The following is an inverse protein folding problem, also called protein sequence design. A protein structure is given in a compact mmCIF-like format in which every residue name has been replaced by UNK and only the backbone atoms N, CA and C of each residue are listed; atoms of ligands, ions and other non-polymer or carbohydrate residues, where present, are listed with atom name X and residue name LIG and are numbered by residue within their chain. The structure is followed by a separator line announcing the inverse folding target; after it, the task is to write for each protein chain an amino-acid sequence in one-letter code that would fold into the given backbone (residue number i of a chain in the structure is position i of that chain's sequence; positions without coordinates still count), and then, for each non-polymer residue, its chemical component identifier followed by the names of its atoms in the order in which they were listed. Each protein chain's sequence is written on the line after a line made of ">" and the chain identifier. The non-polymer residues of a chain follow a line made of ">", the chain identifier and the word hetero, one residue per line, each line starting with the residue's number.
data_IF_132147652615
#
_entry.id   IF_132147652615
#
_cell.length_a   1.000
_cell.length_b   1.000
_cell.length_c   1.000
_cell.angle_alpha   90.00
_cell.angle_beta   90.00
_cell.angle_gamma   90.00
#
_symmetry.space_group_name_H-M   'P 1'
#
loop_
_entity.id
_entity.type
_entity.pdbx_description
1 polymer ?
#
# COMPACT_ATOMS: atom_id res chain seq x y z
N UNK A 1 14.04 -23.25 10.27
CA UNK A 1 13.26 -22.21 9.53
C UNK A 1 11.93 -22.30 9.99
N UNK A 2 11.45 -23.75 9.74
CA UNK A 2 10.42 -23.70 9.79
C UNK A 2 10.32 -25.28 10.97
N UNK A 3 10.77 -25.33 12.15
CA UNK A 3 11.26 -25.97 12.67
C UNK A 3 10.09 -26.29 14.24
N UNK A 4 10.34 -27.03 14.92
CA UNK A 4 9.20 -27.07 15.69
C UNK A 4 8.71 -26.13 16.99
N UNK A 5 9.81 -25.47 17.15
CA UNK A 5 10.27 -24.00 18.00
C UNK A 5 9.53 -23.21 17.14
N UNK A 6 9.85 -22.96 15.84
CA UNK A 6 9.17 -21.63 14.78
C UNK A 6 7.73 -22.19 15.29
N UNK A 7 7.19 -23.32 14.89
CA UNK A 7 5.93 -23.66 14.69
C UNK A 7 5.34 -23.41 15.71
N UNK A 8 5.85 -23.90 17.34
CA UNK A 8 5.26 -23.58 18.56
C UNK A 8 5.17 -22.22 18.68
N UNK A 9 5.84 -21.45 18.55
CA UNK A 9 6.36 -19.94 18.57
C UNK A 9 5.04 -19.35 17.48
N UNK A 10 4.62 -19.46 16.74
CA UNK A 10 4.03 -19.19 15.36
C UNK A 10 2.41 -19.65 16.10
N UNK A 11 1.73 -20.00 16.43
CA UNK A 11 0.83 -20.87 16.96
C UNK A 11 0.41 -19.94 18.42
N UNK A 12 1.69 -20.35 18.94
CA UNK A 12 1.12 -19.73 20.73
C UNK A 12 1.59 -18.42 21.42
N UNK A 13 2.73 -17.81 20.67
CA UNK A 13 3.87 -16.49 20.33
C UNK A 13 4.57 -16.91 21.88
N UNK A 14 5.36 -16.33 21.40
CA UNK A 14 6.80 -15.84 22.28
C UNK A 14 6.32 -14.55 24.10
N UNK A 15 6.50 -14.96 24.50
CA UNK A 15 6.57 -13.90 25.28
C UNK A 15 8.09 -13.32 26.05
N UNK A 16 7.77 -12.10 25.43
CA UNK A 16 9.52 -11.41 26.13
C UNK A 16 9.14 -10.08 26.53
N UNK A 17 9.88 -9.94 27.50
CA UNK A 17 10.38 -8.41 28.02
C UNK A 17 11.07 -7.51 27.03
N UNK A 18 10.17 -6.72 26.52
CA UNK A 18 10.84 -5.76 25.72
C UNK A 18 11.80 -4.66 26.11
N UNK A 19 12.44 -3.95 25.48
CA UNK A 19 13.66 -2.84 26.13
C UNK A 19 12.53 -1.39 26.57
N UNK A 20 11.67 -1.55 26.37
CA UNK A 20 11.05 -0.34 27.39
C UNK A 20 10.21 -0.90 28.43
N UNK A 21 10.77 -2.50 28.82
CA UNK A 21 10.69 -2.72 30.04
C UNK A 21 9.10 -3.33 30.09
N UNK A 22 7.92 -3.57 28.95
CA UNK A 22 6.66 -3.92 28.77
C UNK A 22 7.13 -5.25 28.10
N UNK A 23 6.47 -6.15 28.94
CA UNK A 23 6.10 -7.59 28.70
C UNK A 23 5.17 -7.52 27.59
N UNK A 24 5.11 -8.28 26.15
CA UNK A 24 4.51 -8.97 25.39
C UNK A 24 4.66 -9.98 25.08
N UNK A 25 3.43 -10.40 24.25
CA UNK A 25 3.12 -11.93 23.88
C UNK A 25 3.58 -11.72 21.88
N UNK A 26 4.75 -11.87 21.03
CA UNK A 26 5.17 -11.50 20.04
C UNK A 26 4.98 -13.19 19.27
N UNK A 27 4.54 -12.80 18.21
CA UNK A 27 3.90 -13.90 17.35
C UNK A 27 5.28 -13.55 15.86
N UNK A 28 6.03 -14.91 15.41
CA UNK A 28 6.61 -14.42 14.46
C UNK A 28 5.69 -15.11 12.84
N UNK A 29 6.09 -13.43 12.70
CA UNK A 29 5.32 -13.19 11.30
C UNK A 29 6.22 -13.33 10.26
N UNK A 30 6.70 -14.26 9.44
CA UNK A 30 7.07 -14.39 7.93
C UNK A 30 6.78 -13.71 6.69
N UNK A 31 7.22 -13.19 6.46
CA UNK A 31 7.04 -11.51 5.32
C UNK A 31 7.71 -12.22 4.26
N UNK A 32 7.09 -13.39 3.17
CA UNK A 32 7.36 -13.22 2.58
C UNK A 32 7.28 -12.19 1.23
N UNK A 33 8.61 -11.72 1.02
CA UNK A 33 8.63 -10.64 0.14
C UNK A 33 9.45 -10.85 -1.15
N UNK A 34 8.36 -12.17 -1.64
CA UNK A 34 8.50 -12.59 -3.07
C UNK A 34 8.07 -11.95 -4.24
N UNK A 35 7.79 -11.06 -4.30
CA UNK A 35 7.20 -10.01 -5.22
C UNK A 35 8.73 -8.97 -5.83
N UNK A 36 9.44 -9.22 -7.12
CA UNK A 36 10.12 -8.44 -7.44
C UNK A 36 9.85 -6.69 -7.69
N UNK A 37 10.10 -5.93 -8.60
CA UNK A 37 9.87 -4.26 -8.50
C UNK A 37 8.90 -4.17 -9.15
N UNK A 38 7.93 -4.91 -10.46
CA UNK A 38 7.48 -5.11 -11.42
C UNK A 38 6.01 -5.38 -10.78
N UNK A 39 6.43 -6.01 -9.92
CA UNK A 39 5.11 -7.06 -8.96
C UNK A 39 4.45 -6.28 -7.82
N UNK A 40 5.40 -5.78 -7.14
CA UNK A 40 5.15 -4.93 -5.98
C UNK A 40 4.58 -3.45 -6.68
N UNK A 41 4.99 -3.39 -7.86
CA UNK A 41 3.97 -2.12 -8.21
C UNK A 41 2.65 -2.48 -8.86
N UNK A 42 2.56 -4.05 -9.48
CA UNK A 42 1.13 -4.07 -9.52
C UNK A 42 0.43 -4.62 -8.57
N UNK A 43 0.95 -5.05 -7.49
CA UNK A 43 0.15 -5.25 -5.94
C UNK A 43 -0.31 -3.99 -5.35
N UNK A 44 0.50 -2.88 -5.80
CA UNK A 44 0.53 -1.28 -5.01
C UNK A 44 -0.49 -0.46 -5.77
N UNK A 45 -0.98 -0.45 -6.88
CA UNK A 45 -1.73 -0.93 -8.43
C UNK A 45 -0.78 0.95 -8.57
N UNK A 46 0.17 1.16 -8.57
CA UNK A 46 0.94 2.37 -8.77
C UNK A 46 2.10 1.94 -10.07
N UNK A 47 1.57 3.15 -11.06
CA UNK A 47 2.44 3.19 -12.34
C UNK A 47 3.83 3.44 -12.17
N UNK A 48 4.29 1.79 -13.34
CA UNK A 48 5.96 1.90 -13.49
C UNK A 48 6.71 3.03 -14.13
N UNK A 49 7.87 3.07 -13.33
CA UNK A 49 8.44 4.57 -13.46
C UNK A 49 7.93 5.64 -13.42
N UNK A 50 6.54 6.28 -12.22
CA UNK A 50 5.57 6.90 -12.53
C UNK A 50 6.59 7.88 -11.02
N UNK A 51 6.32 9.55 -11.46
CA UNK A 51 6.55 10.45 -10.54
C UNK A 51 6.39 10.54 -9.09
N UNK A 52 5.37 9.81 -8.69
CA UNK A 52 4.99 9.45 -6.96
C UNK A 52 5.08 8.09 -6.95
N UNK A 53 5.99 7.29 -6.79
CA UNK A 53 6.38 5.88 -6.23
C UNK A 53 5.65 5.18 -5.05
N UNK A 54 5.18 6.28 -4.11
CA UNK A 54 4.94 5.67 -2.44
C UNK A 54 3.25 5.08 -2.53
N UNK A 55 2.99 4.58 -2.48
CA UNK A 55 1.20 3.83 -2.11
C UNK A 55 0.64 4.64 -1.39
N UNK A 56 1.52 4.89 0.07
CA UNK A 56 0.71 5.87 0.53
C UNK A 56 0.72 7.68 0.13
N UNK A 57 1.37 8.24 -0.52
CA UNK A 57 0.89 9.15 -0.46
C UNK A 57 1.56 9.73 -1.80
N UNK A 58 1.33 11.05 -2.42
CA UNK A 58 1.88 11.58 -3.93
C UNK A 58 3.20 12.06 -3.14
N UNK A 59 4.11 11.85 -2.74
CA UNK A 59 5.31 12.45 -2.63
C UNK A 59 6.00 11.72 -3.64
N UNK A 60 6.94 12.76 -4.53
CA UNK A 60 7.21 12.46 -6.05
C UNK A 60 8.48 12.20 -5.67
N UNK A 61 9.15 11.30 -6.87
CA UNK A 61 10.92 10.62 -6.87
C UNK A 61 11.42 11.74 -6.68
N UNK A 62 11.39 12.93 -6.98
CA UNK A 62 12.87 13.49 -6.77
C UNK A 62 12.62 13.58 -5.67
N UNK A 63 11.95 13.67 -4.42
CA UNK A 63 12.05 13.90 -2.93
C UNK A 63 12.67 12.62 -2.05
N UNK A 64 12.81 11.27 -2.66
CA UNK A 64 13.04 10.22 -2.15
C UNK A 64 14.08 10.42 -1.70
N UNK A 65 15.37 10.94 -1.89
CA UNK A 65 16.35 11.18 -1.13
C UNK A 65 16.27 12.03 0.21
N UNK A 66 14.72 12.39 0.33
CA UNK A 66 14.88 13.17 1.86
C UNK A 66 13.99 12.37 2.53
N UNK A 67 13.34 10.55 2.61
CA UNK A 67 13.07 10.16 2.87
C UNK A 67 13.67 9.57 4.73
N UNK A 68 12.58 9.67 5.91
CA UNK A 68 13.43 9.83 7.25
C UNK A 68 13.55 10.85 7.20
N UNK A 69 13.62 12.23 6.97
CA UNK A 69 13.77 13.45 7.65
C UNK A 69 12.41 14.22 7.61
N UNK A 70 12.35 14.86 8.95
CA UNK A 70 11.24 15.73 9.33
C UNK A 70 10.11 16.35 8.35
N UNK A 71 10.56 16.45 7.43
CA UNK A 71 9.60 17.11 5.99
C UNK A 71 8.89 15.75 5.35
N UNK A 72 9.73 15.10 4.99
CA UNK A 72 9.14 13.09 4.35
C UNK A 72 7.75 12.85 5.66
N UNK A 73 8.79 13.09 7.17
CA UNK A 73 7.43 12.11 8.08
C UNK A 73 6.10 13.36 7.45
N UNK A 74 6.30 14.48 7.65
CA UNK A 74 4.84 15.41 7.17
C UNK A 74 4.12 14.94 6.23
N UNK A 75 5.02 15.31 5.26
CA UNK A 75 4.25 14.65 3.53
C UNK A 75 3.36 13.43 4.19
N UNK A 76 3.97 12.55 4.83
CA UNK A 76 3.11 11.40 4.98
C UNK A 76 2.03 11.25 5.66
N UNK A 77 1.69 12.27 6.48
CA UNK A 77 0.52 12.57 7.10
C UNK A 77 -0.31 13.63 6.95
N UNK A 78 0.41 14.47 6.04
CA UNK A 78 -0.36 15.72 5.56
C UNK A 78 -1.53 15.49 4.64
N UNK A 79 -3.18 15.78 5.08
CA UNK A 79 -4.11 15.63 4.43
C UNK A 79 -4.13 16.33 3.39
N UNK A 80 -4.32 15.57 1.74
CA UNK A 80 -3.89 16.22 0.25
C UNK A 80 -2.91 15.89 -0.24
N UNK A 81 -1.85 14.97 0.77
CA UNK A 81 -0.73 14.37 0.14
C UNK A 81 -0.83 12.76 0.09
N UNK A 82 -1.99 12.79 0.98
CA UNK A 82 -2.45 11.24 0.94
C UNK A 82 -3.12 10.58 -0.13
N UNK A 83 -2.75 9.06 -0.89
CA UNK A 83 -3.55 9.16 -1.72
C UNK A 83 -4.72 8.63 -1.29
N UNK A 84 -5.74 9.41 -1.70
CA UNK A 84 -7.04 9.08 -1.52
C UNK A 84 -8.14 8.46 -2.51
N UNK A 85 -9.05 7.78 -2.57
CA UNK A 85 -10.10 7.96 -3.45
C UNK A 85 -11.15 8.99 -3.33
N UNK A 86 -11.36 9.85 -4.36
CA UNK A 86 -11.93 10.53 -4.93
C UNK A 86 -12.61 10.84 -6.39
N UNK A 87 -13.69 11.73 -6.80
CA UNK A 87 -14.85 11.48 -7.56
C UNK A 87 -13.46 11.99 -9.12
N UNK A 88 -12.34 12.86 -8.64
CA UNK A 88 -11.87 13.15 -9.58
C UNK A 88 -10.65 12.15 -10.10
N UNK A 89 -10.63 11.21 -9.03
CA UNK A 89 -10.06 10.04 -9.70
C UNK A 89 -10.34 9.05 -10.09
N UNK A 90 -12.01 8.80 -9.99
CA UNK A 90 -12.72 8.31 -10.65
C UNK A 90 -13.22 8.21 -11.77
N UNK A 91 -13.00 9.96 -12.48
CA UNK A 91 -13.71 10.50 -13.32
C UNK A 91 -12.04 10.54 -14.26
N UNK A 92 -10.80 10.80 -13.86
CA UNK A 92 -10.01 10.57 -14.64
C UNK A 92 -9.83 8.78 -14.85
N UNK A 93 -9.99 7.65 -14.05
CA UNK A 93 -9.55 6.53 -14.83
C UNK A 93 -10.38 5.91 -15.41
N UNK A 94 -11.88 6.86 -15.67
CA UNK A 94 -13.12 6.27 -16.48
C UNK A 94 -12.45 7.21 -17.96
N UNK A 95 -11.67 8.16 -18.13
CA UNK A 95 -11.71 9.24 -19.10
C UNK A 95 -10.36 8.20 -19.68
N UNK A 96 -9.43 7.60 -19.16
CA UNK A 96 -8.22 7.04 -19.48
C UNK A 96 -8.93 5.54 -20.07
N UNK A 97 -9.77 4.38 -19.29
CA UNK A 97 -10.31 3.86 -19.73
C UNK A 97 -10.77 3.91 -21.29
N UNK A 98 -11.96 4.85 -21.43
CA UNK A 98 -11.92 5.48 -22.68
C UNK A 98 -11.17 6.07 -23.53
N UNK A 99 -9.92 6.23 -23.32
CA UNK A 99 -9.20 6.52 -24.36
C UNK A 99 -8.44 5.39 -24.92
N UNK A 100 -8.27 3.77 -23.83
CA UNK A 100 -7.79 3.13 -23.88
C UNK A 100 -8.72 1.86 -24.66
N UNK A 101 -9.74 1.80 -24.32
CA UNK A 101 -10.41 0.57 -24.43
C UNK A 101 -11.71 1.08 -25.39
N UNK A 102 -11.72 2.31 -26.00
CA UNK A 102 -12.87 2.33 -27.24
C UNK A 102 -12.40 3.39 -28.60
N UNK A 103 -11.03 4.33 -27.81
CA UNK A 103 -10.54 4.83 -28.66
C UNK A 103 -8.85 4.49 -29.19
N UNK A 104 -8.69 3.06 -28.62
CA UNK A 104 -7.61 2.09 -29.33
C UNK A 104 -6.26 3.07 -28.65
N UNK A 105 -6.00 4.13 -28.05
CA UNK A 105 -4.55 4.65 -27.58
C UNK A 105 -3.96 3.91 -26.63
N UNK A 106 -2.63 3.67 -27.34
CA UNK A 106 -1.96 2.81 -26.53
C UNK A 106 -1.72 3.45 -25.25
N UNK A 107 -1.17 2.19 -24.17
CA UNK A 107 -1.02 2.87 -22.54
C UNK A 107 0.46 3.82 -22.71
N UNK A 108 1.28 3.97 -23.54
CA UNK A 108 2.72 4.52 -24.05
C UNK A 108 2.44 6.36 -24.26
N UNK A 109 1.00 5.87 -24.82
CA UNK A 109 0.52 7.04 -25.55
C UNK A 109 0.76 8.60 -24.97
N UNK A 110 0.91 9.66 -25.32
CA UNK A 110 0.77 11.14 -25.01
C UNK A 110 -0.25 11.26 -24.14
N UNK A 111 -1.81 11.22 -24.70
CA UNK A 111 -3.00 11.53 -24.38
C UNK A 111 -3.18 10.55 -22.84
N UNK A 112 -2.57 9.13 -22.99
CA UNK A 112 -2.88 8.56 -21.93
C UNK A 112 -1.94 8.90 -20.25
N UNK A 113 -0.84 9.11 -20.60
CA UNK A 113 0.34 9.49 -19.65
C UNK A 113 -0.01 11.14 -19.11
N UNK A 114 -0.52 11.65 -19.88
CA UNK A 114 -1.10 12.86 -19.36
C UNK A 114 -1.72 12.68 -18.16
N UNK A 115 -2.85 12.44 -18.35
CA UNK A 115 -3.82 11.65 -17.24
C UNK A 115 -3.38 10.73 -16.23
N UNK A 116 -2.12 9.81 -16.28
CA UNK A 116 -2.03 9.47 -15.23
C UNK A 116 -0.20 9.32 -14.59
N UNK A 117 0.41 10.08 -15.38
CA UNK A 117 1.81 10.37 -14.82
C UNK A 117 1.92 11.02 -13.57
N UNK A 118 1.34 12.09 -13.64
CA UNK A 118 1.43 13.33 -12.62
C UNK A 118 1.57 12.35 -10.69
N UNK A 119 0.28 11.60 -10.62
CA UNK A 119 0.29 10.69 -9.54
C UNK A 119 0.43 9.10 -9.45
N UNK A 120 1.34 9.03 -10.48
CA UNK A 120 1.33 7.49 -10.83
C UNK A 120 0.42 6.64 -10.48
N UNK A 121 -0.57 6.79 -11.47
CA UNK A 121 -1.51 6.41 -11.55
C UNK A 121 -2.55 4.85 -12.86
N UNK A 122 -3.13 4.33 -12.39
CA UNK A 122 -3.34 3.05 -13.34
C UNK A 122 -4.55 2.89 -13.58
N UNK A 123 -4.81 2.11 -14.82
CA UNK A 123 -6.14 2.64 -15.17
C UNK A 123 -7.10 1.11 -14.47
N UNK A 124 -6.50 0.87 -13.43
CA UNK A 124 -7.37 -0.24 -12.91
C UNK A 124 -8.22 0.13 -11.48
N UNK A 125 -9.40 -0.03 -11.93
CA UNK A 125 -10.60 0.30 -10.82
C UNK A 125 -10.26 -1.07 -10.02
N UNK A 126 -9.89 -0.60 -8.64
CA UNK A 126 -10.18 -1.74 -7.31
C UNK A 126 -11.45 -1.18 -6.62
N UNK A 127 -12.23 -2.25 -6.94
CA UNK A 127 -13.75 -1.54 -6.38
C UNK A 127 -13.25 -1.78 -4.77
N UNK A 128 -13.66 -0.38 -3.93
CA UNK A 128 -13.59 -0.56 -2.50
C UNK A 128 -14.17 -1.74 -2.07
N UNK A 129 -13.75 -2.90 -1.31
CA UNK A 129 -14.07 -3.47 -0.71
C UNK A 129 -14.52 -2.79 0.42
N UNK A 130 -15.72 -3.02 0.56
CA UNK A 130 -16.27 -2.81 2.08
C UNK A 130 -15.29 -3.42 2.74
N UNK A 131 -14.93 -2.66 3.77
CA UNK A 131 -13.84 -3.01 4.71
C UNK A 131 -14.03 -3.80 5.19
N UNK A 132 -13.36 -5.52 5.08
CA UNK A 132 -13.60 -6.50 6.31
C UNK A 132 -13.73 -6.26 7.50
N UNK A 133 -15.04 -6.13 8.26
CA UNK A 133 -15.35 -5.41 9.06
C UNK A 133 -14.37 -5.89 10.22
N UNK A 134 -13.80 -5.16 11.47
CA UNK A 134 -13.09 -5.61 12.22
C UNK A 134 -13.55 -6.32 12.71
N UNK A 135 -14.81 -6.96 12.76
CA UNK A 135 -15.53 -7.99 13.67
C UNK A 135 -14.66 -9.32 13.63
N UNK A 136 -13.79 -9.63 13.11
CA UNK A 136 -12.79 -10.87 13.21
C UNK A 136 -12.01 -10.87 14.59
N UNK A 137 -11.85 -9.91 15.55
CA UNK A 137 -10.80 -9.94 16.75
C UNK A 137 -11.50 -9.60 18.00
N UNK A 138 -12.90 -9.92 18.15
CA UNK A 138 -13.90 -9.93 19.43
C UNK A 138 -13.67 -11.68 19.58
N UNK A 139 -12.92 -11.73 20.65
CA UNK A 139 -12.64 -13.72 20.89
C UNK A 139 -11.92 -13.82 22.06
N UNK A 140 -11.75 -13.22 22.62
CA UNK A 140 -10.95 -13.45 23.92
C UNK A 140 -12.27 -13.00 24.77
N UNK A 141 -13.22 -13.56 25.37
CA UNK A 141 -13.77 -13.40 26.65
C UNK A 141 -13.01 -13.66 28.07
N UNK A 142 -12.92 -12.29 28.77
CA UNK A 142 -12.17 -12.70 30.19
C UNK A 142 -13.67 -13.23 30.76
N UNK A 143 -12.83 -14.58 31.50
CA UNK A 143 -13.43 -14.88 32.87
C UNK A 143 -12.64 -15.23 33.92
N UNK A 144 -13.00 -15.37 34.89
CA UNK A 144 -12.38 -14.64 35.86
C UNK A 144 -11.58 -15.68 36.68
#
# INVERSE_FOLDING_TARGET
>A
LLDDDFLEAYHNGIVLKCANGVTRCVFPCIFTYSADYPEKLLIAAIQDNGLCPCPRCLTPESELSRIGQKRDLAHRTKPGFLRRWSDWLCITITKVRQLIYEQGYGMVSAAVKACLKAESLVPTMVSPTETLSSDHMHGYSHEP
#
